data_IF_838775483444
#
_entry.id   IF_838775483444
#
_cell.length_a   1.000
_cell.length_b   1.000
_cell.length_c   1.000
_cell.angle_alpha   90.00
_cell.angle_beta   90.00
_cell.angle_gamma   90.00
#
_symmetry.space_group_name_H-M   'P 1'
#
loop_
_entity.id
_entity.type
_entity.pdbx_description
1 polymer ?
#
# COMPACT_ATOMS: atom_id res chain seq x y z
N UNK A 1 -27.92 -7.36 1.60
CA UNK A 1 -27.88 -8.18 0.66
C UNK A 1 -27.99 -7.38 -0.20
N UNK A 2 -29.40 -6.80 -0.86
CA UNK A 2 -29.94 -6.15 -2.10
C UNK A 2 -28.75 -4.78 -2.16
N UNK A 3 -28.55 -4.67 -1.31
CA UNK A 3 -27.29 -2.82 -1.74
C UNK A 3 -26.04 -3.66 -1.99
N UNK A 4 -25.50 -4.90 -2.08
CA UNK A 4 -24.36 -5.61 -2.38
C UNK A 4 -24.85 -5.25 -3.56
N UNK A 5 -26.12 -6.43 -4.39
CA UNK A 5 -25.88 -7.06 -5.61
C UNK A 5 -26.62 -5.56 -6.70
N UNK A 6 -27.09 -4.46 -5.97
CA UNK A 6 -27.11 -3.37 -6.62
C UNK A 6 -25.78 -2.56 -6.96
N UNK A 7 -25.13 -3.04 -5.90
CA UNK A 7 -23.39 -2.19 -5.81
C UNK A 7 -22.57 -3.21 -7.31
N UNK A 8 -22.95 -4.43 -7.41
CA UNK A 8 -22.50 -5.22 -8.51
C UNK A 8 -22.52 -4.43 -9.90
N UNK A 9 -24.03 -5.10 -9.81
CA UNK A 9 -24.77 -4.33 -11.18
C UNK A 9 -24.40 -3.32 -11.65
N UNK A 10 -24.39 -2.45 -10.78
CA UNK A 10 -23.89 -0.80 -11.15
C UNK A 10 -22.27 -0.82 -11.65
N UNK A 11 -21.71 -1.32 -10.80
CA UNK A 11 -19.98 -1.26 -11.37
C UNK A 11 -19.25 -2.80 -12.33
N UNK A 12 -20.20 -3.28 -13.08
CA UNK A 12 -19.94 -4.75 -13.67
C UNK A 12 -18.22 -4.69 -13.57
N UNK A 13 -18.27 -3.19 -14.82
CA UNK A 13 -17.42 -3.27 -15.76
C UNK A 13 -15.87 -2.85 -15.02
N UNK A 14 -16.14 -2.49 -14.03
CA UNK A 14 -15.07 -1.87 -12.94
C UNK A 14 -14.75 -3.16 -12.42
N UNK A 15 -15.55 -4.17 -11.95
CA UNK A 15 -15.46 -5.68 -11.15
C UNK A 15 -14.34 -6.57 -12.42
N UNK A 16 -15.16 -6.71 -13.87
CA UNK A 16 -14.30 -7.27 -15.10
C UNK A 16 -12.85 -6.36 -14.92
N UNK A 17 -12.70 -5.17 -14.63
CA UNK A 17 -11.17 -4.79 -15.06
C UNK A 17 -10.48 -5.27 -14.22
N UNK A 18 -11.14 -5.24 -12.78
CA UNK A 18 -10.21 -5.42 -11.27
C UNK A 18 -9.85 -7.01 -11.08
N UNK A 19 -11.03 -8.01 -11.96
CA UNK A 19 -11.10 -9.55 -11.98
C UNK A 19 -9.85 -9.62 -13.32
N UNK A 20 -9.90 -8.97 -14.10
CA UNK A 20 -8.72 -9.07 -15.14
C UNK A 20 -7.70 -8.75 -14.55
N UNK A 21 -6.93 -7.61 -13.94
CA UNK A 21 -6.15 -7.44 -13.50
C UNK A 21 -5.62 -8.17 -12.28
N UNK A 22 -6.46 -9.01 -11.43
CA UNK A 22 -5.83 -10.17 -10.49
C UNK A 22 -5.69 -11.31 -11.69
N UNK A 23 -6.21 -11.84 -12.73
CA UNK A 23 -6.20 -12.91 -13.54
C UNK A 23 -4.21 -12.71 -13.84
N UNK A 24 -4.55 -11.31 -14.57
CA UNK A 24 -3.11 -11.22 -15.17
C UNK A 24 -1.74 -11.36 -14.27
N UNK A 25 -1.98 -10.45 -13.04
CA UNK A 25 -0.99 -10.82 -11.85
C UNK A 25 -0.89 -12.15 -11.61
N UNK A 26 -1.42 -13.10 -11.34
CA UNK A 26 -1.71 -14.67 -11.25
C UNK A 26 -0.86 -15.31 -12.82
N UNK A 27 -1.22 -14.74 -13.48
CA UNK A 27 -1.20 -15.69 -14.91
C UNK A 27 0.59 -14.60 -15.30
N UNK A 28 1.07 -13.92 -14.82
CA UNK A 28 2.16 -13.71 -14.69
C UNK A 28 3.39 -14.25 -14.09
N UNK A 29 2.81 -14.48 -12.73
CA UNK A 29 3.64 -15.52 -12.04
C UNK A 29 3.33 -16.78 -12.21
N UNK A 30 2.94 -17.56 -13.44
CA UNK A 30 3.17 -19.33 -13.07
C UNK A 30 3.75 -19.93 -13.65
N UNK A 31 5.02 -19.62 -13.14
CA UNK A 31 6.59 -20.05 -13.72
C UNK A 31 7.07 -19.17 -11.68
N UNK A 32 6.41 -18.73 -10.98
CA UNK A 32 6.66 -18.51 -10.00
C UNK A 32 6.65 -16.83 -9.99
N UNK A 33 6.87 -16.38 -8.81
CA UNK A 33 7.44 -14.64 -8.48
C UNK A 33 8.36 -14.44 -8.58
N UNK A 34 9.00 -12.81 -9.62
CA UNK A 34 10.55 -12.86 -9.69
C UNK A 34 11.05 -11.80 -9.00
N UNK A 35 12.27 -12.85 -8.77
CA UNK A 35 13.38 -12.02 -7.66
C UNK A 35 14.47 -11.06 -8.26
N UNK A 36 14.56 -10.29 -6.92
CA UNK A 36 15.38 -9.33 -7.67
C UNK A 36 16.35 -9.40 -6.16
N UNK A 37 17.95 -8.46 -6.29
CA UNK A 37 18.61 -8.31 -5.21
C UNK A 37 17.28 -8.16 -3.73
N UNK A 38 16.83 -6.80 -4.06
CA UNK A 38 15.69 -6.51 -2.79
C UNK A 38 15.08 -7.74 -2.26
N UNK A 39 14.77 -9.17 -2.98
CA UNK A 39 13.78 -10.02 -2.56
C UNK A 39 14.68 -10.59 -1.85
N UNK A 40 15.39 -11.06 -1.98
CA UNK A 40 16.32 -11.55 -0.98
C UNK A 40 15.94 -11.27 0.54
N UNK A 41 16.59 -10.43 0.79
CA UNK A 41 16.55 -9.83 1.82
C UNK A 41 14.86 -9.64 2.81
N UNK A 42 13.59 -9.49 2.00
CA UNK A 42 12.44 -9.65 2.64
C UNK A 42 11.81 -10.78 2.76
N UNK A 43 12.51 -11.69 1.93
CA UNK A 43 12.34 -13.10 2.39
C UNK A 43 12.62 -13.64 3.46
N UNK A 44 13.60 -13.15 3.53
CA UNK A 44 14.75 -13.95 4.62
C UNK A 44 14.51 -12.96 5.90
N UNK A 45 13.79 -12.01 6.02
CA UNK A 45 13.29 -11.35 7.16
C UNK A 45 12.01 -11.83 7.68
N UNK A 46 11.19 -12.10 6.55
CA UNK A 46 9.92 -12.70 7.12
C UNK A 46 10.17 -13.65 7.53
N UNK A 47 10.69 -14.77 6.91
CA UNK A 47 10.75 -16.10 7.46
C UNK A 47 12.05 -16.00 9.01
N UNK A 48 12.13 -15.28 9.13
CA UNK A 48 13.01 -14.98 9.90
C UNK A 48 12.07 -14.68 11.46
N UNK A 49 11.48 -13.74 11.31
CA UNK A 49 10.38 -12.98 11.63
C UNK A 49 9.11 -14.11 11.99
N UNK A 50 9.11 -14.37 11.07
CA UNK A 50 7.79 -16.20 11.27
C UNK A 50 8.60 -16.92 12.58
N UNK A 51 9.58 -17.17 12.32
CA UNK A 51 10.61 -18.36 13.45
C UNK A 51 10.38 -17.56 14.18
N UNK A 52 11.46 -16.46 14.86
CA UNK A 52 11.70 -16.53 16.26
C UNK A 52 11.70 -14.50 16.27
N UNK A 53 10.21 -14.22 15.65
CA UNK A 53 10.52 -12.73 16.02
C UNK A 53 11.48 -11.25 15.66
N UNK A 54 12.58 -12.63 14.90
CA UNK A 54 14.18 -11.68 14.58
C UNK A 54 13.52 -10.77 13.16
N UNK A 55 14.14 -9.93 12.79
CA UNK A 55 14.01 -9.09 11.89
C UNK A 55 15.67 -8.86 10.97
N UNK A 56 15.99 -10.45 11.01
CA UNK A 56 17.51 -10.00 10.35
C UNK A 56 17.23 -10.84 8.61
N UNK A 57 17.83 -9.99 7.80
CA UNK A 57 18.44 -10.03 6.31
C UNK A 57 18.49 -11.29 6.05
N UNK A 58 19.42 -11.75 4.57
CA UNK A 58 19.89 -12.63 4.49
C UNK A 58 21.23 -12.79 4.26
N UNK A 59 22.10 -12.11 4.78
CA UNK A 59 23.36 -11.92 5.68
C UNK A 59 23.37 -12.45 7.03
N UNK A 60 21.79 -12.20 7.75
CA UNK A 60 22.10 -12.41 9.33
C UNK A 60 21.98 -10.95 10.29
N UNK A 61 21.91 -10.04 9.56
CA UNK A 61 22.53 -8.97 10.39
C UNK A 61 20.70 -8.09 10.28
N UNK A 62 20.97 -7.33 11.52
CA UNK A 62 19.64 -6.25 11.60
C UNK A 62 19.19 -5.75 10.48
N UNK A 63 17.51 -5.93 9.77
CA UNK A 63 17.49 -5.25 8.55
C UNK A 63 16.91 -3.71 8.76
N UNK A 64 17.79 -3.12 8.56
CA UNK A 64 17.99 -0.84 8.31
C UNK A 64 17.49 -0.58 7.11
N UNK A 65 18.04 -1.45 6.25
CA UNK A 65 17.82 -0.54 4.83
C UNK A 65 16.46 -0.62 4.36
N UNK A 66 15.50 -1.34 4.40
CA UNK A 66 14.30 -2.05 3.93
C UNK A 66 13.26 -1.47 5.24
N UNK A 67 11.88 -0.95 5.06
CA UNK A 67 11.00 -1.12 6.53
C UNK A 67 10.63 -2.62 6.13
N UNK A 68 10.02 -2.88 7.40
CA UNK A 68 9.88 -4.63 7.19
C UNK A 68 8.43 -4.68 6.98
N UNK A 69 7.42 -3.75 6.24
CA UNK A 69 6.30 -4.01 6.09
C UNK A 69 6.01 -5.51 5.26
N UNK A 70 6.89 -5.54 4.22
CA UNK A 70 6.15 -6.61 3.33
C UNK A 70 6.93 -7.97 3.87
N UNK A 71 7.94 -7.88 4.62
CA UNK A 71 8.67 -8.92 4.92
C UNK A 71 7.69 -8.86 6.46
N UNK A 72 6.75 -8.57 7.05
CA UNK A 72 5.90 -9.07 7.84
C UNK A 72 4.75 -9.59 7.58
N UNK A 73 4.19 -9.13 6.08
CA UNK A 73 2.74 -9.72 5.18
C UNK A 73 3.22 -11.30 4.57
N UNK A 74 5.21 -11.24 4.19
CA UNK A 74 5.12 -12.60 4.13
C UNK A 74 5.34 -13.52 5.56
N UNK A 75 5.69 -13.33 6.68
CA UNK A 75 5.80 -13.73 7.63
C UNK A 75 4.25 -14.27 8.10
N UNK A 76 2.91 -13.38 7.89
CA UNK A 76 1.71 -13.87 7.97
C UNK A 76 1.68 -14.91 7.02
N UNK A 77 2.19 -14.79 5.98
CA UNK A 77 1.54 -15.97 5.19
C UNK A 77 2.53 -17.36 5.47
N UNK A 78 3.53 -17.41 5.93
CA UNK A 78 4.25 -18.41 6.68
C UNK A 78 3.93 -18.68 7.75
N UNK A 79 3.40 -18.17 8.73
CA UNK A 79 2.16 -18.55 10.02
C UNK A 79 0.68 -19.49 9.53
N UNK A 80 0.74 -18.87 8.42
CA UNK A 80 -0.85 -19.74 7.65
C UNK A 80 -0.39 -21.04 7.02
N UNK A 81 0.67 -21.44 6.85
CA UNK A 81 1.46 -22.09 6.24
C UNK A 81 1.09 -22.44 4.35
N UNK A 82 1.28 -20.67 4.27
CA UNK A 82 1.16 -20.65 2.67
C UNK A 82 2.97 -20.29 2.37
N UNK A 83 3.56 -21.37 1.07
CA UNK A 83 4.39 -20.62 0.57
C UNK A 83 4.90 -19.28 0.44
N UNK A 84 6.18 -18.46 0.42
CA UNK A 84 6.38 -17.22 -0.04
C UNK A 84 5.69 -16.92 -1.35
N UNK A 85 6.06 -17.79 -2.79
CA UNK A 85 5.23 -17.56 -3.69
C UNK A 85 4.29 -16.96 -3.44
N UNK A 86 3.50 -18.20 -2.85
CA UNK A 86 1.75 -18.11 -3.18
C UNK A 86 1.10 -16.47 -2.43
N UNK A 87 1.90 -16.66 -1.39
CA UNK A 87 1.93 -15.54 -0.19
C UNK A 87 1.76 -14.20 -1.60
N UNK A 88 3.08 -13.90 -1.61
CA UNK A 88 3.68 -12.87 -2.37
C UNK A 88 2.17 -13.07 -3.46
N UNK A 89 2.19 -13.73 -4.31
CA UNK A 89 1.00 -13.69 -5.35
C UNK A 89 -0.11 -13.43 -5.10
N UNK A 90 -0.62 -13.81 -4.04
CA UNK A 90 -2.34 -13.14 -3.36
C UNK A 90 -2.10 -11.84 -2.85
N UNK A 91 -0.56 -11.31 -2.20
CA UNK A 91 -0.60 -9.80 -1.93
C UNK A 91 -0.24 -9.03 -3.86
N UNK A 92 -0.08 -9.50 -4.87
CA UNK A 92 0.52 -8.88 -5.85
C UNK A 92 -1.35 -8.92 -6.28
N UNK A 93 -2.01 -9.73 -6.57
CA UNK A 93 -3.21 -9.91 -7.33
C UNK A 93 -3.83 -8.70 -6.44
N UNK A 94 -4.09 -9.70 -4.79
CA UNK A 94 -5.17 -8.25 -4.15
C UNK A 94 -5.06 -6.87 -4.37
N UNK A 95 -3.49 -6.08 -4.48
CA UNK A 95 -2.85 -5.26 -4.70
C UNK A 95 -3.33 -4.17 -6.21
N UNK A 96 -3.55 -5.11 -7.07
CA UNK A 96 -3.83 -4.61 -8.72
C UNK A 96 -5.45 -4.43 -8.22
N UNK A 97 -5.87 -5.67 -7.94
CA UNK A 97 -7.63 -5.27 -7.38
C UNK A 97 -8.26 -4.01 -7.12
N UNK A 98 -7.18 -3.37 -5.80
CA UNK A 98 -7.17 -2.36 -4.98
C UNK A 98 -7.02 -1.15 -5.99
N UNK A 99 -5.67 -1.13 -6.54
CA UNK A 99 -5.44 -0.19 -7.67
C UNK A 99 -6.59 0.16 -8.60
N UNK A 100 -7.07 -1.03 -9.29
CA UNK A 100 -8.31 -0.62 -10.17
C UNK A 100 -9.59 -0.17 -9.46
N UNK A 101 -9.71 -0.83 -8.47
CA UNK A 101 -10.92 -0.34 -7.81
C UNK A 101 -10.87 1.07 -7.72
N UNK A 102 -10.00 1.76 -7.04
CA UNK A 102 -10.02 2.70 -5.83
C UNK A 102 -9.68 3.64 -7.15
N UNK A 103 -8.88 3.21 -8.73
CA UNK A 103 -8.87 4.32 -9.88
C UNK A 103 -9.97 4.81 -10.00
N UNK A 104 -10.79 3.46 -10.70
CA UNK A 104 -12.54 3.85 -10.80
C UNK A 104 -13.29 4.72 -10.15
N UNK A 105 -13.49 4.47 -9.06
CA UNK A 105 -13.56 5.29 -7.61
C UNK A 105 -13.09 6.68 -7.59
N UNK A 106 -12.08 7.26 -8.02
CA UNK A 106 -10.89 8.55 -7.90
C UNK A 106 -12.07 9.22 -9.14
N UNK A 107 -11.88 8.47 -10.23
CA UNK A 107 -12.20 9.28 -11.74
C UNK A 107 -14.13 9.21 -11.28
N UNK A 108 -15.34 8.47 -10.79
CA UNK A 108 -16.47 8.74 -10.08
C UNK A 108 -16.23 10.00 -9.15
N UNK A 109 -15.85 10.05 -8.41
CA UNK A 109 -15.45 10.94 -7.65
C UNK A 109 -15.21 12.58 -8.51
N UNK A 110 -14.57 12.53 -9.38
CA UNK A 110 -14.16 13.71 -10.26
C UNK A 110 -14.82 14.20 -11.41
N UNK A 111 -16.38 13.12 -11.07
CA UNK A 111 -16.97 13.72 -11.98
C UNK A 111 -17.10 13.27 -13.60
N UNK A 112 -15.80 12.33 -13.75
CA UNK A 112 -15.96 11.86 -15.25
C UNK A 112 -17.05 11.42 -15.97
N UNK A 113 -16.83 11.55 -17.34
CA UNK A 113 -17.86 10.75 -17.89
C UNK A 113 -17.43 9.13 -18.01
N UNK A 114 -18.67 8.21 -17.79
CA UNK A 114 -18.74 6.89 -17.34
C UNK A 114 -17.49 6.34 -18.65
N UNK A 115 -17.62 6.85 -19.77
CA UNK A 115 -17.00 6.17 -21.00
C UNK A 115 -15.44 6.38 -20.86
N UNK A 116 -15.34 7.58 -20.25
CA UNK A 116 -13.89 8.21 -19.93
C UNK A 116 -13.29 7.03 -18.56
N UNK A 117 -13.86 6.78 -17.69
CA UNK A 117 -14.01 6.14 -16.57
C UNK A 117 -13.60 4.81 -16.88
N UNK A 118 -14.59 4.09 -17.78
CA UNK A 118 -14.18 2.59 -18.10
C UNK A 118 -12.52 3.00 -18.76
N UNK A 119 -12.74 3.32 -20.10
CA UNK A 119 -10.98 4.00 -20.77
C UNK A 119 -9.79 4.02 -19.63
N UNK A 120 -10.01 4.61 -19.06
CA UNK A 120 -8.67 5.48 -18.15
C UNK A 120 -8.66 4.05 -16.94
N UNK A 121 -9.34 3.27 -16.62
CA UNK A 121 -9.71 2.05 -15.33
C UNK A 121 -8.81 1.19 -16.30
N UNK A 122 -9.37 0.69 -17.47
CA UNK A 122 -8.85 0.06 -18.14
C UNK A 122 -7.44 0.04 -18.71
N UNK A 123 -6.99 1.22 -19.19
CA UNK A 123 -5.19 1.56 -19.08
C UNK A 123 -5.08 0.79 -17.88
N UNK A 124 -5.08 1.26 -16.86
CA UNK A 124 -4.09 0.97 -15.26
C UNK A 124 -4.64 -0.42 -14.97
N UNK A 125 -5.78 -1.50 -15.42
CA UNK A 125 -5.78 -2.71 -15.48
C UNK A 125 -5.12 -3.34 -16.23
N UNK A 126 -4.84 -3.07 -17.19
CA UNK A 126 -4.16 -3.63 -18.63
C UNK A 126 -2.58 -3.15 -18.58
N UNK A 127 -2.10 -2.41 -17.95
CA UNK A 127 -0.49 -1.61 -17.55
C UNK A 127 0.71 -2.29 -17.76
N UNK A 128 1.37 -2.71 -18.75
CA UNK A 128 2.23 -3.53 -19.03
C UNK A 128 3.86 -3.42 -17.82
N UNK A 129 3.75 -2.03 -17.29
CA UNK A 129 4.51 -1.41 -16.24
C UNK A 129 3.83 -1.99 -15.07
N UNK A 130 2.52 -1.71 -14.67
CA UNK A 130 2.21 -2.30 -13.22
C UNK A 130 1.93 -3.82 -13.04
N UNK A 131 1.91 -4.63 -14.30
CA UNK A 131 2.29 -6.03 -14.37
C UNK A 131 3.42 -6.41 -14.22
N UNK A 132 4.43 -5.70 -14.47
CA UNK A 132 5.71 -6.36 -13.81
C UNK A 132 6.17 -5.81 -12.46
N UNK A 133 5.52 -4.87 -12.27
CA UNK A 133 5.58 -4.55 -10.61
C UNK A 133 5.19 -5.58 -9.89
N UNK A 134 4.00 -6.27 -10.23
CA UNK A 134 3.35 -7.23 -10.03
C UNK A 134 3.67 -8.62 -9.64
N UNK A 135 4.60 -8.70 -10.90
CA UNK A 135 5.21 -9.71 -11.36
C UNK A 135 6.33 -10.37 -10.29
N UNK A 136 6.71 -8.91 -9.30
CA UNK A 136 8.14 -9.12 -8.22
C UNK A 136 7.65 -9.20 -6.86
N UNK A 137 8.31 -10.05 -6.45
CA UNK A 137 8.43 -10.00 -4.74
C UNK A 137 9.01 -8.41 -4.21
N UNK A 138 8.23 -7.59 -4.32
CA UNK A 138 8.15 -6.20 -4.47
C UNK A 138 7.80 -5.54 -3.27
N UNK A 139 7.93 -4.10 -2.77
CA UNK A 139 7.36 -3.85 -1.95
C UNK A 139 6.13 -2.52 -2.35
N UNK A 140 6.34 -2.30 -3.66
CA UNK A 140 5.65 -1.62 -4.55
C UNK A 140 4.68 -1.87 -4.87
N UNK A 141 3.74 -3.51 -4.97
CA UNK A 141 2.55 -3.38 -5.28
C UNK A 141 1.41 -3.39 -3.78
N UNK A 142 2.11 -3.66 -2.73
CA UNK A 142 0.83 -3.12 -1.55
C UNK A 142 1.25 -1.68 -1.26
N UNK A 143 2.33 -0.83 -1.38
CA UNK A 143 2.47 0.27 -1.09
C UNK A 143 1.80 1.27 -2.04
N UNK A 144 1.50 0.97 -3.49
CA UNK A 144 0.41 1.80 -4.55
C UNK A 144 -0.59 1.15 -3.95
N UNK A 145 -1.35 -0.18 -3.25
CA UNK A 145 -3.14 -0.57 -3.03
C UNK A 145 -3.02 0.51 -1.76
N UNK A 146 -2.41 -0.08 -0.56
CA UNK A 146 -2.54 1.29 0.54
C UNK A 146 -2.25 2.78 0.44
N UNK A 147 -1.45 3.22 -0.66
CA UNK A 147 -1.44 4.75 -1.11
C UNK A 147 -2.92 5.15 -1.92
N UNK A 148 -3.55 4.46 -2.76
CA UNK A 148 -4.60 4.79 -3.51
C UNK A 148 -5.71 4.55 -2.46
N UNK A 149 -5.93 3.53 -1.65
CA UNK A 149 -6.62 3.47 -0.51
C UNK A 149 -6.81 5.04 0.45
N UNK A 150 -5.22 5.46 0.79
CA UNK A 150 -5.05 6.75 1.50
C UNK A 150 -5.69 7.85 1.10
N UNK A 151 -5.58 7.98 -0.74
CA UNK A 151 -6.04 8.75 -1.53
C UNK A 151 -7.53 8.93 -1.26
N UNK A 152 -8.30 7.77 -1.67
CA UNK A 152 -9.77 7.54 -1.22
C UNK A 152 -10.41 8.13 0.08
N UNK A 153 -9.55 7.72 0.86
CA UNK A 153 -10.10 8.11 2.54
C UNK A 153 -10.13 9.25 2.69
N UNK A 154 -8.96 10.03 2.34
CA UNK A 154 -8.80 11.47 1.81
C UNK A 154 -9.58 12.69 1.76
N UNK A 155 -10.42 11.77 0.66
CA UNK A 155 -11.99 12.38 0.18
C UNK A 155 -12.79 12.23 0.39
N UNK A 156 -12.74 11.31 1.48
CA UNK A 156 -14.40 10.84 2.06
C UNK A 156 -14.50 12.48 3.37
N UNK A 157 -16.17 12.31 3.55
CA UNK A 157 -16.78 13.65 4.54
C UNK A 157 -15.67 13.31 5.83
N UNK A 158 -15.49 14.36 6.14
CA UNK A 158 -14.79 14.32 7.66
C UNK A 158 -15.80 13.86 8.97
N UNK A 159 -14.73 13.04 9.31
CA UNK A 159 -15.19 11.85 10.51
C UNK A 159 -14.02 11.32 11.62
N UNK A 160 -14.40 11.16 12.22
CA UNK A 160 -13.48 9.89 13.69
C UNK A 160 -12.76 9.42 12.76
N UNK A 161 -13.87 7.95 12.17
CA UNK A 161 -13.41 6.64 11.38
C UNK A 161 -12.04 7.53 10.00
N UNK A 162 -12.48 8.47 9.52
CA UNK A 162 -11.60 8.91 8.41
C UNK A 162 -10.39 9.40 9.22
N UNK A 163 -10.53 9.95 10.22
CA UNK A 163 -9.06 10.18 11.06
C UNK A 163 -8.49 9.23 11.36
N UNK A 164 -8.78 8.73 11.49
CA UNK A 164 -8.41 7.46 12.53
C UNK A 164 -7.81 6.21 11.49
N UNK A 165 -8.13 6.22 10.38
CA UNK A 165 -8.17 5.71 9.12
C UNK A 165 -6.77 6.00 8.76
N UNK A 166 -6.73 7.41 8.39
CA UNK A 166 -5.22 8.15 7.99
C UNK A 166 -4.09 8.05 8.53
N UNK A 167 -3.98 8.19 10.29
CA UNK A 167 -3.63 7.61 10.87
C UNK A 167 -2.42 5.99 10.55
N UNK A 168 -3.46 5.01 10.22
CA UNK A 168 -3.28 3.61 10.55
C UNK A 168 -2.41 3.57 8.65
N UNK A 169 -3.08 4.50 7.92
CA UNK A 169 -2.60 3.92 6.47
C UNK A 169 -1.18 5.02 6.27
N UNK A 170 -0.98 5.90 7.19
CA UNK A 170 0.17 6.74 7.26
C UNK A 170 1.18 6.10 7.76
N UNK A 171 1.29 5.29 8.66
CA UNK A 171 1.60 4.24 9.44
C UNK A 171 2.09 3.37 8.44
N UNK A 172 1.57 2.81 7.27
CA UNK A 172 1.17 1.35 6.74
C UNK A 172 2.31 2.05 5.28
N UNK A 173 2.32 3.01 4.93
CA UNK A 173 2.65 3.48 4.02
C UNK A 173 4.12 3.62 4.39
N UNK A 174 4.84 4.49 5.61
CA UNK A 174 6.22 4.22 6.02
C UNK A 174 6.77 3.14 5.90
N UNK A 175 5.99 1.80 6.69
CA UNK A 175 6.34 0.73 7.36
C UNK A 175 6.12 -0.13 5.73
N UNK A 176 5.24 0.01 4.48
CA UNK A 176 5.80 -0.52 3.60
C UNK A 176 7.19 -0.17 2.86
N UNK A 177 7.11 1.10 2.39
CA UNK A 177 8.65 2.09 1.80
C UNK A 177 9.03 3.48 2.75
N UNK A 178 10.01 3.47 2.87
CA UNK A 178 10.53 5.08 3.95
C UNK A 178 10.28 6.13 2.88
N UNK A 179 9.71 5.94 1.71
CA UNK A 179 9.15 7.40 0.99
C UNK A 179 7.97 7.19 1.30
N UNK A 180 7.25 6.91 1.81
CA UNK A 180 5.49 6.91 2.61
C UNK A 180 5.22 8.33 2.86
N UNK A 181 6.28 8.68 4.18
CA UNK A 181 5.76 10.02 4.75
C UNK A 181 5.34 11.35 3.64
N UNK A 182 6.58 11.53 2.78
CA UNK A 182 6.61 12.55 1.28
C UNK A 182 5.14 11.94 0.85
N UNK A 183 4.40 10.98 0.26
CA UNK A 183 3.00 10.86 0.08
C UNK A 183 2.00 11.06 1.16
N UNK A 184 2.21 10.42 2.45
CA UNK A 184 1.45 11.02 3.36
C UNK A 184 1.20 12.54 3.78
N UNK A 185 2.09 13.68 3.33
CA UNK A 185 2.35 15.10 3.27
C UNK A 185 1.06 15.38 2.12
N UNK A 186 1.51 14.85 0.90
CA UNK A 186 0.54 15.51 -0.15
C UNK A 186 -0.59 15.12 0.17
N UNK A 187 -1.39 13.61 1.09
CA UNK A 187 -2.32 13.45 0.77
C UNK A 187 -2.96 14.27 2.06
N UNK A 188 -2.26 14.47 2.95
CA UNK A 188 -2.77 15.60 4.28
C UNK A 188 -3.29 16.91 3.91
N UNK A 189 -2.40 17.47 2.46
CA UNK A 189 -2.49 18.69 2.20
C UNK A 189 -4.07 18.50 1.00
N UNK A 190 -4.15 17.65 0.49
CA UNK A 190 -5.43 17.27 0.20
C UNK A 190 -6.16 17.35 0.01
N UNK A 191 -6.57 16.17 1.40
CA UNK A 191 -7.28 16.19 2.97
C UNK A 191 -7.80 17.47 3.37
N UNK A 192 -6.83 18.62 3.67
CA UNK A 192 -7.26 19.60 4.45
C UNK A 192 -7.67 20.88 3.21
N UNK A 193 -7.67 20.94 2.11
CA UNK A 193 -8.31 21.26 1.04
C UNK A 193 -9.64 20.78 0.45
N UNK A 194 -9.98 19.27 0.57
CA UNK A 194 -11.28 18.84 0.90
C UNK A 194 -12.08 19.47 2.07
N UNK A 195 -11.57 18.91 3.23
CA UNK A 195 -11.99 19.18 4.81
C UNK A 195 -12.55 20.11 4.78
N UNK A 196 -11.68 21.74 4.49
CA UNK A 196 -11.74 22.92 4.91
C UNK A 196 -13.25 23.57 4.00
N UNK A 197 -14.00 23.21 3.40
CA UNK A 197 -15.53 22.94 2.71
C UNK A 197 -16.65 22.89 4.09
N UNK A 198 -16.18 21.70 5.03
CA UNK A 198 -16.88 20.96 6.22
C UNK A 198 -16.43 21.57 7.62
N UNK A 199 -15.56 21.78 7.84
CA UNK A 199 -14.86 22.50 9.01
C UNK A 199 -14.51 23.92 9.29
N UNK A 200 -14.62 24.31 7.54
CA UNK A 200 -13.66 25.46 7.72
C UNK A 200 -11.83 25.39 8.17
N UNK A 201 -10.87 26.48 7.61
CA UNK A 201 -9.39 26.34 7.33
C UNK A 201 -8.79 25.55 8.62
N UNK A 202 -8.92 26.31 9.55
CA UNK A 202 -7.93 26.16 10.65
C UNK A 202 -8.55 24.63 11.68
N UNK A 203 -9.70 24.42 11.94
CA UNK A 203 -10.25 22.95 11.91
C UNK A 203 -9.58 21.90 11.18
N UNK A 204 -9.92 22.10 9.30
CA UNK A 204 -9.41 21.44 9.02
C UNK A 204 -7.85 21.10 9.16
N UNK A 205 -7.36 21.91 8.79
CA UNK A 205 -5.60 21.94 9.05
C UNK A 205 -5.40 21.27 10.41
N UNK A 206 -5.81 21.45 11.23
CA UNK A 206 -5.84 20.72 13.24
C UNK A 206 -5.62 19.42 12.87
N UNK A 207 -7.18 19.02 12.48
CA UNK A 207 -7.42 17.47 12.40
C UNK A 207 -6.77 16.88 11.67
N UNK A 208 -6.12 17.34 10.32
CA UNK A 208 -5.19 16.13 9.26
C UNK A 208 -3.60 16.58 10.14
N UNK A 209 -3.37 17.92 10.18
CA UNK A 209 -2.04 17.85 10.55
C UNK A 209 -1.97 16.84 11.85
N UNK A 210 -3.11 16.85 12.93
CA UNK A 210 -2.59 15.79 13.88
C UNK A 210 -3.12 14.30 13.78
N UNK A 211 -3.51 14.18 12.80
CA UNK A 211 -3.52 12.55 11.90
C UNK A 211 -1.97 12.43 11.78
N UNK A 212 -1.47 12.95 10.69
CA UNK A 212 0.09 13.10 10.33
C UNK A 212 0.99 13.07 11.56
N UNK A 213 0.97 13.85 12.77
CA UNK A 213 1.76 13.96 13.81
C UNK A 213 1.76 12.65 14.49
N UNK A 214 0.74 12.13 14.47
CA UNK A 214 0.25 10.79 15.27
C UNK A 214 0.87 9.80 14.70
N UNK A 215 0.54 9.79 12.84
CA UNK A 215 1.38 8.67 12.37
C UNK A 215 2.62 8.62 12.34
N UNK A 216 3.62 9.66 12.34
CA UNK A 216 4.88 10.04 12.70
C UNK A 216 5.41 9.59 14.08
N UNK A 217 4.76 8.71 15.19
CA UNK A 217 4.95 8.47 16.36
C UNK A 217 5.61 7.44 16.32
N UNK A 218 5.51 6.11 15.54
CA UNK A 218 6.18 4.63 15.41
C UNK A 218 7.22 4.57 14.21
N UNK A 219 6.79 5.90 13.18
CA UNK A 219 8.02 6.48 12.33
C UNK A 219 9.36 6.26 12.89
N UNK A 220 9.27 7.40 14.00
CA UNK A 220 9.96 8.04 14.81
C UNK A 220 11.02 7.19 15.27
N UNK A 221 9.81 5.94 16.16
CA UNK A 221 11.01 5.04 17.08
C UNK A 221 11.31 4.05 16.44
N UNK A 222 10.67 3.81 15.07
CA UNK A 222 11.46 2.62 13.83
C UNK A 222 12.75 3.72 13.84
N UNK A 223 12.82 4.40 13.48
CA UNK A 223 14.17 5.34 12.48
C UNK A 223 15.45 5.42 13.57
N UNK A 224 14.65 5.87 15.02
CA UNK A 224 15.78 5.98 16.04
C UNK A 224 16.06 4.24 16.24
N UNK A 225 15.44 3.31 16.28
CA UNK A 225 16.47 2.29 16.08
C UNK A 225 16.89 1.63 15.25
N UNK A 226 16.53 2.28 13.87
CA UNK A 226 17.78 1.86 12.75
C UNK A 226 19.01 2.91 13.40
N UNK A 227 18.94 4.36 14.01
CA UNK A 227 19.98 4.79 14.13
C UNK A 227 20.99 4.26 15.44
N UNK A 228 20.48 3.28 16.11
CA UNK A 228 21.09 2.40 17.52
C UNK A 228 21.85 1.47 16.65
N UNK A 229 21.51 0.79 15.54
CA UNK A 229 21.90 -0.07 15.15
C UNK A 229 22.86 0.06 14.25
N UNK A 230 23.18 1.04 13.14
CA UNK A 230 23.86 1.01 12.02
C UNK A 230 24.75 2.79 11.93
N UNK A 231 24.12 3.06 13.11
CA UNK A 231 24.36 4.60 12.92
C UNK A 231 23.58 5.41 11.70
N UNK A 232 22.48 4.94 11.20
CA UNK A 232 21.94 5.73 10.32
C UNK A 232 20.36 5.68 10.20
N UNK A 233 19.36 6.62 9.62
CA UNK A 233 17.79 6.24 9.60
C UNK A 233 17.56 4.94 9.03
N UNK A 234 18.09 5.26 7.45
CA UNK A 234 17.41 4.58 6.86
C UNK A 234 18.35 3.38 6.14
N UNK A 235 19.09 2.53 6.97
CA UNK A 235 20.77 2.17 6.69
C UNK A 235 21.63 2.34 6.11
N UNK A 236 22.38 1.80 6.00
CA UNK A 236 23.79 2.45 5.56
C UNK A 236 23.66 1.98 4.15
N UNK A 237 23.41 2.71 2.95
CA UNK A 237 23.79 2.44 1.54
C UNK A 237 25.02 3.20 1.03
N UNK A 238 25.96 1.48 0.49
CA UNK A 238 27.04 2.11 0.06
C UNK A 238 27.18 2.52 -1.24
N UNK A 239 27.80 3.91 -1.76
CA UNK A 239 27.63 4.45 -2.83
C UNK A 239 28.31 3.44 -4.03
#
# INVERSE_FOLDING_TARGET
MQSIFQYCKKNQITLGFALCAAVLSITSNLSGVGWSWDTSDYVAVGKNFAKDLTLLDATGLPMTVRPPGLSILIAVGDWLGLGVNFTVQILNAVSAVIVVLCTSHLLQLANTRKFITAIATAFVAFSTALLWQYSMIWSEPPFIAVLMIAIVVSLRKMTAAKVTSLIFLFIALFFIRYVGPVFAVAITAASIYFDRRQLGWLKSVAANVLALGISLIPVWWWLARNQDIDGTLTGARVP
#
